data_IF_634091155739
#
_entry.id   IF_634091155739
#
_cell.length_a   1.000
_cell.length_b   1.000
_cell.length_c   1.000
_cell.angle_alpha   90.00
_cell.angle_beta   90.00
_cell.angle_gamma   90.00
#
_symmetry.space_group_name_H-M   'P 1'
#
loop_
_entity.id
_entity.type
_entity.pdbx_description
1 polymer ?
#
# COMPACT_ATOMS: atom_id res chain seq x y z
N UNK A 1 19.31 -15.90 -16.72
CA UNK A 1 20.09 -15.94 -15.80
C UNK A 1 19.58 -15.28 -14.27
N UNK A 2 19.02 -15.46 -13.50
CA UNK A 2 18.41 -14.64 -12.35
C UNK A 2 19.69 -14.02 -11.26
N UNK A 3 20.16 -13.26 -11.83
CA UNK A 3 20.94 -13.11 -10.43
C UNK A 3 20.06 -12.22 -8.99
N UNK A 4 20.40 -12.72 -7.67
CA UNK A 4 19.73 -12.04 -6.34
C UNK A 4 20.06 -10.62 -6.12
N UNK A 5 19.15 -9.73 -6.30
CA UNK A 5 19.76 -8.45 -6.15
C UNK A 5 19.54 -8.15 -4.55
N UNK A 6 20.91 -8.33 -4.23
CA UNK A 6 21.61 -8.01 -2.80
C UNK A 6 20.68 -6.51 -2.40
N UNK A 7 20.53 -5.68 -2.66
CA UNK A 7 20.01 -4.17 -2.45
C UNK A 7 18.72 -3.85 -2.52
N UNK A 8 17.86 -4.70 -2.72
CA UNK A 8 16.74 -4.68 -2.93
C UNK A 8 16.18 -4.89 -1.25
N UNK A 9 16.77 -5.28 -0.41
CA UNK A 9 16.38 -5.41 0.92
C UNK A 9 17.31 -5.28 2.11
N UNK A 10 17.14 -4.18 2.72
CA UNK A 10 17.86 -3.78 4.07
C UNK A 10 17.71 -4.43 5.56
N UNK A 11 18.39 -5.26 5.51
CA UNK A 11 18.36 -5.18 7.37
C UNK A 11 18.28 -4.15 8.26
N UNK A 12 17.13 -4.07 8.92
CA UNK A 12 17.00 -3.21 9.49
C UNK A 12 15.56 -3.34 10.71
N UNK A 13 15.84 -2.63 12.58
CA UNK A 13 15.06 -3.11 12.87
C UNK A 13 13.36 -2.53 12.77
N UNK A 14 12.53 -2.98 13.37
CA UNK A 14 11.15 -2.79 13.40
C UNK A 14 10.84 -1.35 13.37
N UNK A 15 11.93 -0.63 14.18
CA UNK A 15 11.68 0.85 14.90
C UNK A 15 12.59 1.48 13.80
N UNK A 16 13.51 1.29 13.25
CA UNK A 16 14.02 1.70 11.89
C UNK A 16 13.56 1.96 10.78
N UNK A 17 12.77 0.93 10.42
CA UNK A 17 11.97 0.43 9.14
C UNK A 17 10.69 1.39 9.11
N UNK A 18 10.07 1.75 10.72
CA UNK A 18 8.82 2.56 10.59
C UNK A 18 9.83 3.56 10.59
N UNK A 19 10.50 4.82 11.12
CA UNK A 19 11.03 5.50 10.97
C UNK A 19 11.31 6.16 9.74
N UNK A 20 12.28 5.25 8.47
CA UNK A 20 12.44 5.64 7.43
C UNK A 20 11.16 5.44 6.57
N UNK A 21 10.15 4.72 6.26
CA UNK A 21 9.13 4.29 5.42
C UNK A 21 8.23 5.55 5.48
N UNK A 22 8.11 6.15 6.89
CA UNK A 22 7.18 7.26 7.77
C UNK A 22 8.10 8.40 6.73
N UNK A 23 9.24 8.91 6.85
CA UNK A 23 9.65 9.84 6.02
C UNK A 23 9.77 9.88 3.92
N UNK A 24 10.09 8.71 4.15
CA UNK A 24 9.75 8.84 2.42
C UNK A 24 8.60 8.75 2.48
N UNK A 25 7.20 8.03 2.57
CA UNK A 25 6.01 8.12 2.40
C UNK A 25 5.56 9.53 2.49
N UNK A 26 5.90 10.53 3.39
CA UNK A 26 5.73 11.89 4.05
C UNK A 26 6.38 12.65 2.95
N UNK A 27 7.30 12.60 1.76
CA UNK A 27 7.71 13.07 1.18
C UNK A 27 7.16 12.82 -0.40
N UNK A 28 6.05 12.17 -0.46
CA UNK A 28 5.37 11.62 -1.58
C UNK A 28 4.16 12.42 -1.99
N UNK A 29 3.63 12.34 -3.32
CA UNK A 29 2.41 12.90 -3.15
C UNK A 29 1.28 11.96 -2.92
N UNK A 30 0.03 13.00 -2.74
CA UNK A 30 -0.63 12.02 -1.88
C UNK A 30 -1.74 10.98 -3.15
N UNK A 31 -1.28 10.92 -4.74
CA UNK A 31 -1.82 10.00 -5.66
C UNK A 31 -0.65 8.75 -5.69
N UNK A 32 0.39 9.26 -5.29
CA UNK A 32 1.69 8.31 -5.24
C UNK A 32 1.50 7.16 -3.86
N UNK A 33 1.17 7.83 -2.53
CA UNK A 33 0.50 6.97 -1.32
C UNK A 33 -0.63 6.10 -1.93
N UNK A 34 -1.43 6.91 -2.38
CA UNK A 34 -2.50 5.75 -3.08
C UNK A 34 -2.20 5.21 -4.46
N UNK A 35 -1.75 4.94 -4.93
CA UNK A 35 -0.66 3.97 -5.89
C UNK A 35 0.02 2.60 -5.13
N UNK A 36 0.90 3.09 -4.20
CA UNK A 36 1.58 2.31 -3.62
C UNK A 36 0.45 1.39 -2.90
N UNK A 37 -0.61 2.14 -2.15
CA UNK A 37 -1.62 1.33 -0.73
C UNK A 37 -2.01 0.45 -1.87
N UNK A 38 -2.74 0.82 -3.18
CA UNK A 38 -3.51 0.34 -4.10
C UNK A 38 -2.40 -1.12 -4.21
N UNK A 39 -1.49 -1.16 -4.48
CA UNK A 39 -0.45 -2.18 -5.10
C UNK A 39 -0.47 -3.07 -3.95
N UNK A 40 -0.50 -2.81 -2.45
CA UNK A 40 0.40 -3.70 -2.05
C UNK A 40 -1.22 -4.33 -1.34
N UNK A 41 -2.08 -3.84 -1.29
CA UNK A 41 -3.77 -4.08 -1.61
C UNK A 41 -3.89 -5.35 -2.42
N UNK A 42 -3.36 -5.45 -3.45
CA UNK A 42 -3.79 -5.68 -4.76
C UNK A 42 -3.11 -7.22 -4.38
N UNK A 43 -1.47 -7.21 -3.71
CA UNK A 43 -0.73 -8.18 -3.60
C UNK A 43 -1.62 -9.18 -2.62
N UNK A 44 -2.01 -8.54 -1.11
CA UNK A 44 -2.56 -8.58 0.03
C UNK A 44 -3.92 -9.44 -0.64
N UNK A 45 -4.56 -9.27 -1.06
CA UNK A 45 -6.14 -9.81 -1.90
C UNK A 45 -6.23 -10.81 -3.14
N UNK A 46 -4.72 -10.91 -3.58
CA UNK A 46 -4.64 -10.99 -5.15
C UNK A 46 -5.54 -10.87 -5.93
N UNK A 47 -5.44 -9.83 -6.33
CA UNK A 47 -6.41 -9.26 -7.43
C UNK A 47 -5.64 -8.49 -8.00
N UNK A 48 -6.36 -8.24 -9.63
CA UNK A 48 -5.03 -7.84 -10.33
C UNK A 48 -5.07 -5.61 -10.44
N UNK A 49 -4.08 -4.98 -10.09
CA UNK A 49 -3.58 -4.12 -9.90
C UNK A 49 -5.11 -2.69 -10.06
N UNK A 50 -5.21 -3.18 -11.06
CA UNK A 50 -6.37 -2.47 -11.75
C UNK A 50 -7.67 -2.61 -12.06
N UNK A 51 -7.88 -3.87 -11.37
CA UNK A 51 -9.25 -4.35 -11.39
C UNK A 51 -9.55 -4.71 -9.78
N UNK A 52 -9.98 -4.14 -9.08
CA UNK A 52 -10.40 -3.96 -7.60
C UNK A 52 -11.27 -5.20 -7.56
N UNK A 53 -11.54 -5.76 -6.75
CA UNK A 53 -13.12 -6.74 -6.40
C UNK A 53 -13.81 -5.34 -6.00
N UNK A 54 -15.31 -5.23 -6.21
CA UNK A 54 -16.41 -4.57 -6.20
C UNK A 54 -16.70 -4.15 -4.49
N UNK A 55 -16.47 -3.07 -3.85
CA UNK A 55 -16.86 -3.20 -2.64
C UNK A 55 -18.67 -3.50 -2.49
N UNK A 56 -18.87 -4.50 -1.58
CA UNK A 56 -20.23 -4.29 -1.15
C UNK A 56 -20.51 -3.53 -0.06
N UNK A 57 -21.63 -2.63 -0.66
CA UNK A 57 -22.30 -1.59 0.09
C UNK A 57 -23.75 -1.90 1.22
N UNK A 58 -23.88 -3.11 0.68
CA UNK A 58 -24.97 -3.71 1.73
C UNK A 58 -25.08 -3.57 3.52
N UNK A 59 -23.94 -3.75 3.80
CA UNK A 59 -23.88 -3.82 5.16
C UNK A 59 -23.34 -2.45 5.87
N UNK A 60 -22.78 -1.18 4.81
CA UNK A 60 -21.96 0.01 5.38
C UNK A 60 -22.80 1.01 4.96
N UNK A 61 -24.17 1.83 5.58
CA UNK A 61 -24.57 2.88 5.33
C UNK A 61 -24.06 3.91 5.73
N UNK A 62 -23.71 5.13 4.97
CA UNK A 62 -23.22 6.02 5.34
C UNK A 62 -24.93 7.60 5.61
N UNK A 63 -25.17 7.67 6.48
CA UNK A 63 -25.73 8.58 6.58
C UNK A 63 -25.65 10.14 7.01
N UNK A 64 -26.14 11.13 6.10
CA UNK A 64 -25.64 12.68 6.22
C UNK A 64 -26.52 12.56 7.45
N UNK A 65 -25.98 13.69 8.77
CA UNK A 65 -26.72 14.34 9.36
C UNK A 65 -27.55 15.69 7.82
N UNK A 66 -28.59 16.46 8.31
CA UNK A 66 -29.13 17.27 7.79
C UNK A 66 -28.80 18.42 8.70
#
# INVERSE_FOLDING_TARGET
MYRLDRTAFKAQSAKEASKTDRIYYKNLSWQERLKTANYLNSVAYNYPENCPPKMDKSIFSVRTRK
#
